data_IF_210942561413
#
_entry.id   IF_210942561413
#
_cell.length_a   1.000
_cell.length_b   1.000
_cell.length_c   1.000
_cell.angle_alpha   90.00
_cell.angle_beta   90.00
_cell.angle_gamma   90.00
#
_symmetry.space_group_name_H-M   'P 1'
#
loop_
_entity.id
_entity.type
_entity.pdbx_description
1 polymer ?
#
# COMPACT_ATOMS: atom_id res chain seq x y z
N UNK A 1 -2.07 2.76 4.06
CA UNK A 1 -1.63 2.04 3.28
C UNK A 1 -0.24 1.45 2.85
N UNK A 2 0.32 2.50 2.78
CA UNK A 2 1.69 2.59 2.62
C UNK A 2 2.92 1.71 3.84
N UNK A 3 2.50 1.93 4.91
CA UNK A 3 2.96 1.50 6.16
C UNK A 3 2.38 0.28 6.45
N UNK A 4 1.83 -0.25 6.21
CA UNK A 4 1.27 -1.68 6.21
C UNK A 4 1.73 -2.31 4.63
N UNK A 5 1.59 -1.91 3.97
CA UNK A 5 2.47 -2.20 2.54
C UNK A 5 3.97 -2.39 2.84
N UNK A 6 4.69 -1.88 3.65
CA UNK A 6 6.13 -1.78 3.82
C UNK A 6 6.54 -2.40 4.16
N UNK A 7 5.48 -3.13 5.66
CA UNK A 7 5.85 -3.71 6.94
C UNK A 7 5.31 -5.67 6.37
N UNK A 8 4.41 -5.85 5.61
CA UNK A 8 4.13 -6.82 4.94
C UNK A 8 5.08 -7.73 3.78
N UNK A 9 5.38 -6.46 2.92
CA UNK A 9 6.72 -6.48 2.40
C UNK A 9 8.16 -6.92 2.57
N UNK A 10 8.50 -6.31 3.58
CA UNK A 10 9.21 -6.44 4.72
C UNK A 10 9.36 -7.85 4.88
N UNK A 11 8.22 -8.14 5.29
CA UNK A 11 7.93 -9.86 6.09
C UNK A 11 8.15 -11.02 5.63
N UNK A 12 7.33 -10.46 4.09
CA UNK A 12 7.57 -11.28 2.79
C UNK A 12 8.64 -11.76 2.63
N UNK A 13 9.49 -10.67 2.58
CA UNK A 13 10.90 -10.60 1.89
C UNK A 13 11.83 -11.58 2.95
N UNK A 14 11.27 -11.19 4.46
CA UNK A 14 12.65 -11.87 5.20
C UNK A 14 12.12 -13.89 5.45
N UNK A 15 11.03 -13.97 5.63
CA UNK A 15 10.17 -15.41 5.65
C UNK A 15 10.35 -16.00 4.19
N UNK A 16 10.89 -15.26 2.81
CA UNK A 16 10.57 -15.99 1.65
C UNK A 16 9.64 -16.42 1.14
N UNK A 17 8.34 -15.52 1.73
CA UNK A 17 7.19 -16.72 1.30
C UNK A 17 6.29 -15.44 0.15
N UNK A 18 6.79 -15.96 -1.19
CA UNK A 18 6.07 -15.20 -2.32
C UNK A 18 5.09 -15.02 -2.22
N UNK A 19 3.95 -14.96 -1.91
CA UNK A 19 2.61 -14.74 -1.81
C UNK A 19 2.36 -13.52 -1.02
N UNK A 20 3.13 -13.17 0.59
CA UNK A 20 3.36 -12.80 1.08
C UNK A 20 3.63 -10.70 0.53
N UNK A 21 4.88 -11.61 -0.47
CA UNK A 21 5.81 -10.61 -1.00
C UNK A 21 5.22 -9.42 -2.23
N UNK A 22 4.19 -10.64 -2.94
CA UNK A 22 3.32 -10.03 -3.83
C UNK A 22 2.15 -9.17 -2.97
N UNK A 23 1.76 -9.43 -2.25
CA UNK A 23 0.94 -8.87 -1.73
C UNK A 23 0.71 -7.54 -0.75
N UNK A 24 2.05 -7.41 -0.28
CA UNK A 24 2.70 -6.09 0.21
C UNK A 24 3.31 -5.27 -0.93
N UNK A 25 3.89 -5.91 -1.88
CA UNK A 25 4.07 -4.69 -2.84
C UNK A 25 3.06 -4.70 -3.80
N UNK A 26 2.20 -5.07 -3.98
CA UNK A 26 0.53 -4.61 -4.70
C UNK A 26 0.18 -3.23 -3.71
N UNK A 27 -0.24 -3.50 -2.58
CA UNK A 27 -0.35 -2.79 -1.40
C UNK A 27 0.32 -1.49 -1.47
N UNK A 28 1.92 -1.57 -1.44
CA UNK A 28 2.99 -0.38 -1.59
C UNK A 28 2.78 0.48 -2.62
N UNK A 29 2.23 -0.19 -3.76
CA UNK A 29 2.37 0.74 -5.07
C UNK A 29 0.61 1.01 -5.54
N UNK A 30 -0.21 0.55 -4.80
CA UNK A 30 -1.19 1.01 -4.88
C UNK A 30 -1.83 2.12 -3.83
N UNK A 31 -1.29 1.94 -2.50
CA UNK A 31 -0.88 3.05 -1.48
C UNK A 31 0.12 3.73 -2.25
N UNK A 32 1.07 4.13 -2.75
CA UNK A 32 1.91 5.10 -3.65
C UNK A 32 1.27 6.05 -4.26
N UNK A 33 0.76 5.02 -5.40
CA UNK A 33 -0.51 6.01 -6.51
C UNK A 33 -1.37 6.62 -5.82
N UNK A 34 -2.83 5.91 -5.18
CA UNK A 34 -3.81 6.55 -4.56
C UNK A 34 -3.41 8.05 -3.69
N UNK A 35 -2.00 8.13 -2.87
CA UNK A 35 -1.87 9.28 -2.15
C UNK A 35 -0.59 10.09 -3.02
N UNK A 36 -0.01 9.65 -3.81
CA UNK A 36 0.88 10.59 -4.78
C UNK A 36 0.64 10.92 -6.13
N UNK A 37 -0.69 10.33 -6.10
CA UNK A 37 -1.43 11.08 -7.50
C UNK A 37 -2.15 11.51 -7.06
N UNK A 38 -3.04 12.86 -6.87
CA UNK A 38 -4.11 13.55 -6.63
C UNK A 38 -5.22 12.67 -7.36
N UNK A 39 -5.77 11.69 -7.62
CA UNK A 39 -6.77 11.02 -7.37
C UNK A 39 -7.73 11.93 -6.43
N UNK A 40 -7.71 12.74 -6.08
CA UNK A 40 -8.63 14.07 -4.82
C UNK A 40 -9.53 13.52 -5.30
N UNK A 41 -10.85 12.95 -5.28
CA UNK A 41 -12.07 12.37 -4.70
C UNK A 41 -12.54 13.28 -3.44
N UNK A 42 -11.95 14.71 -3.63
CA UNK A 42 -12.57 15.88 -2.32
C UNK A 42 -13.87 14.59 -1.81
N UNK A 43 -13.26 13.96 -0.27
CA UNK A 43 -14.74 14.12 0.00
C UNK A 43 -15.47 15.32 0.86
N UNK A 44 -15.67 15.94 0.34
CA UNK A 44 -16.58 17.11 1.09
C UNK A 44 -17.33 16.73 2.03
N UNK A 45 -16.46 16.64 3.24
CA UNK A 45 -16.65 16.73 4.68
C UNK A 45 -17.73 17.99 5.06
N UNK A 46 -19.18 18.13 4.43
CA UNK A 46 -20.06 18.97 4.73
C UNK A 46 -20.11 19.16 6.13
N UNK A 47 -19.74 19.70 6.76
CA UNK A 47 -20.08 20.16 8.37
C UNK A 47 -21.38 19.71 8.86
#
# INVERSE_FOLDING_TARGET
>A
MIILGLILLLIGLLASINILTIIGGVLLVVGLVLNLVPIGGTRRRVF
#
